data_IF_828873994354
#
_entry.id   IF_828873994354
#
_cell.length_a   1.000
_cell.length_b   1.000
_cell.length_c   1.000
_cell.angle_alpha   90.00
_cell.angle_beta   90.00
_cell.angle_gamma   90.00
#
_symmetry.space_group_name_H-M   'P 1'
#
loop_
_entity.id
_entity.type
_entity.pdbx_description
1 polymer ?
#
# COMPACT_ATOMS: atom_id res chain seq x y z
N UNK A 1 -17.77 -6.40 21.45
CA UNK A 1 -18.30 -5.18 21.22
C UNK A 1 -18.07 -5.04 19.50
N UNK A 2 -17.46 -4.78 18.52
CA UNK A 2 -17.44 -4.43 17.20
C UNK A 2 -18.13 -6.15 16.39
N UNK A 3 -17.43 -6.83 17.56
CA UNK A 3 -17.89 -8.56 16.47
C UNK A 3 -19.11 -9.56 17.04
N UNK A 4 -19.15 -8.42 18.05
CA UNK A 4 -20.72 -9.29 19.10
C UNK A 4 -22.03 -8.77 18.16
N UNK A 5 -22.80 -10.30 17.78
CA UNK A 5 -23.65 -10.47 16.95
C UNK A 5 -25.03 -9.30 17.53
N UNK A 6 -25.16 -8.67 18.33
CA UNK A 6 -26.24 -8.04 18.97
C UNK A 6 -25.98 -6.67 18.29
N UNK A 7 -24.34 -5.90 17.73
CA UNK A 7 -24.00 -4.94 17.42
C UNK A 7 -24.16 -5.16 15.10
N UNK A 8 -24.27 -6.36 14.66
CA UNK A 8 -23.83 -6.86 13.66
C UNK A 8 -24.63 -5.91 12.67
N UNK A 9 -26.36 -5.82 12.84
CA UNK A 9 -26.97 -5.26 12.05
C UNK A 9 -27.43 -3.48 12.65
N UNK A 10 -26.67 -2.63 13.33
CA UNK A 10 -26.76 -1.65 13.63
C UNK A 10 -26.34 -0.81 12.60
N UNK A 11 -27.41 0.02 12.02
CA UNK A 11 -26.71 0.71 10.60
C UNK A 11 -26.25 2.05 11.66
N UNK A 12 -26.37 2.87 11.97
CA UNK A 12 -25.66 3.57 12.48
C UNK A 12 -24.33 3.83 13.69
N UNK A 13 -24.39 2.72 13.87
CA UNK A 13 -23.17 1.84 14.76
C UNK A 13 -21.79 2.34 13.79
N UNK A 14 -22.18 1.12 12.28
CA UNK A 14 -21.61 0.77 11.86
C UNK A 14 -21.35 2.11 11.08
N UNK A 15 -22.00 3.05 10.46
CA UNK A 15 -22.00 4.52 10.00
C UNK A 15 -20.77 5.07 10.82
N UNK A 16 -21.44 5.12 12.36
CA UNK A 16 -19.87 5.82 12.74
C UNK A 16 -18.79 5.51 13.54
N UNK A 17 -18.73 4.25 13.23
CA UNK A 17 -17.35 3.41 13.41
C UNK A 17 -16.81 3.54 12.13
N UNK A 18 -17.42 3.93 10.79
CA UNK A 18 -16.62 4.18 9.72
C UNK A 18 -15.84 5.57 9.54
N UNK A 19 -16.64 6.39 10.24
CA UNK A 19 -16.41 7.78 9.75
C UNK A 19 -14.90 7.60 11.01
N UNK A 20 -15.07 7.42 12.15
CA UNK A 20 -14.35 7.23 13.11
C UNK A 20 -12.87 6.64 12.15
N UNK A 21 -12.96 5.51 11.88
CA UNK A 21 -11.79 4.62 11.57
C UNK A 21 -10.97 5.92 10.25
N UNK A 22 -12.00 6.09 9.23
CA UNK A 22 -11.57 7.31 8.15
C UNK A 22 -10.76 8.69 8.30
N UNK A 23 -11.56 9.00 9.91
CA UNK A 23 -11.16 10.38 10.54
C UNK A 23 -9.64 9.99 11.19
N UNK A 24 -9.44 8.98 11.74
CA UNK A 24 -8.53 9.07 12.97
C UNK A 24 -7.22 8.00 12.39
N UNK A 25 -7.55 6.74 11.77
CA UNK A 25 -6.28 5.75 10.62
C UNK A 25 -5.69 6.67 10.35
N UNK A 26 -5.57 7.24 9.59
CA UNK A 26 -4.22 7.72 8.80
C UNK A 26 -3.35 8.77 10.22
N UNK A 27 -3.74 9.24 11.55
CA UNK A 27 -2.77 10.00 12.28
C UNK A 27 -2.87 9.29 13.26
N UNK A 28 -3.26 7.65 13.37
CA UNK A 28 -3.05 6.62 14.38
C UNK A 28 -1.94 6.18 14.25
N UNK A 29 -1.44 5.19 15.43
CA UNK A 29 -0.18 4.31 15.85
C UNK A 29 -0.46 3.19 14.37
N UNK A 30 0.51 3.17 14.24
CA UNK A 30 0.50 2.37 12.38
C UNK A 30 0.29 0.73 13.09
N UNK A 31 0.96 0.34 14.24
CA UNK A 31 0.28 -0.78 14.43
C UNK A 31 -1.20 -0.69 14.60
N UNK A 32 -2.06 -0.41 15.49
CA UNK A 32 -3.14 -0.19 15.34
C UNK A 32 -4.33 0.38 14.33
N UNK A 33 -3.79 0.92 13.60
CA UNK A 33 -4.10 0.97 12.03
C UNK A 33 -4.19 -0.50 11.35
N UNK A 34 -2.88 -0.98 11.44
CA UNK A 34 -2.62 -2.33 10.56
C UNK A 34 -3.12 -3.37 10.82
N UNK A 35 -3.08 -3.91 12.25
CA UNK A 35 -3.81 -4.91 13.35
C UNK A 35 -5.18 -4.95 13.62
N UNK A 36 -5.78 -3.53 13.52
CA UNK A 36 -7.47 -3.32 13.70
C UNK A 36 -8.38 -2.36 12.74
N UNK A 37 -7.50 -1.22 12.39
CA UNK A 37 -9.00 -0.60 11.64
C UNK A 37 -9.22 -1.22 9.77
N UNK A 38 -7.59 -1.49 9.50
CA UNK A 38 -7.88 -2.22 7.85
C UNK A 38 -8.99 -3.20 7.93
N UNK A 39 -8.35 -4.27 9.25
CA UNK A 39 -8.97 -5.79 9.08
C UNK A 39 -10.57 -5.53 9.54
N UNK A 40 -11.23 -3.96 10.04
CA UNK A 40 -12.21 -3.98 10.33
C UNK A 40 -13.37 -3.11 9.32
N UNK A 41 -12.82 -2.49 8.32
CA UNK A 41 -12.64 -1.58 7.15
C UNK A 41 -13.33 -2.78 6.69
N UNK A 42 -12.19 -3.70 6.43
CA UNK A 42 -12.65 -4.67 5.05
C UNK A 42 -13.89 -5.20 5.19
N UNK A 43 -13.46 -5.89 6.67
CA UNK A 43 -15.61 -6.79 7.25
C UNK A 43 -15.94 -6.06 7.13
N UNK A 44 -16.33 -4.86 7.22
CA UNK A 44 -17.32 -4.04 7.05
C UNK A 44 -17.64 -3.59 5.32
N UNK A 45 -16.99 -3.60 4.92
CA UNK A 45 -17.04 -3.44 3.49
C UNK A 45 -17.70 -4.97 2.72
N UNK A 46 -17.33 -6.20 2.89
CA UNK A 46 -17.40 -7.46 2.88
C UNK A 46 -18.91 -7.64 3.42
N UNK A 47 -19.14 -7.47 4.40
CA UNK A 47 -20.98 -7.37 4.62
C UNK A 47 -21.49 -6.29 4.19
N UNK A 48 -21.34 -5.06 3.64
CA UNK A 48 -22.05 -3.92 2.76
C UNK A 48 -22.65 -4.70 1.92
N UNK A 49 -21.92 -5.50 0.91
CA UNK A 49 -22.14 -6.05 -0.33
C UNK A 49 -23.65 -7.38 -0.27
N UNK A 50 -23.67 -7.53 0.89
CA UNK A 50 -25.13 -8.36 1.81
C UNK A 50 -25.98 -7.28 1.91
N UNK A 51 -25.81 -6.09 2.08
CA UNK A 51 -27.04 -5.23 2.55
C UNK A 51 -28.14 -5.24 1.41
N UNK A 52 -29.38 -5.70 1.25
CA UNK A 52 -30.42 -5.12 0.49
C UNK A 52 -31.02 -4.20 0.40
N UNK A 53 -30.83 -3.57 1.48
CA UNK A 53 -31.70 -2.09 1.07
C UNK A 53 -30.41 -1.47 0.56
N UNK A 54 -30.66 -0.88 -0.99
CA UNK A 54 -29.40 -0.12 -1.57
C UNK A 54 -29.38 1.29 -1.34
N UNK A 55 -30.83 2.15 0.01
CA UNK A 55 -30.13 3.70 0.40
C UNK A 55 -29.10 3.52 1.76
N UNK A 56 -29.26 1.94 2.37
CA UNK A 56 -28.32 1.56 3.62
C UNK A 56 -26.83 1.63 2.89
N UNK A 57 -27.18 0.16 1.93
CA UNK A 57 -26.29 -0.30 1.17
C UNK A 57 -25.11 1.05 0.49
N UNK A 58 -25.76 2.25 0.26
CA UNK A 58 -25.45 3.22 -0.71
C UNK A 58 -24.42 4.29 0.51
N UNK A 59 -24.95 4.73 1.79
CA UNK A 59 -24.99 5.41 3.27
C UNK A 59 -23.53 4.72 4.08
N UNK A 60 -23.29 3.00 3.85
CA UNK A 60 -22.74 2.13 4.35
C UNK A 60 -21.25 2.63 2.87
N UNK A 61 -21.51 2.63 2.28
CA UNK A 61 -20.26 2.27 0.65
C UNK A 61 -19.87 4.02 0.53
N UNK A 62 -20.85 5.02 0.84
CA UNK A 62 -20.00 6.26 0.97
C UNK A 62 -19.12 6.44 2.26
N UNK A 63 -19.19 6.20 3.21
CA UNK A 63 -18.63 6.17 4.38
C UNK A 63 -17.43 5.52 4.20
N UNK A 64 -16.89 4.11 3.84
CA UNK A 64 -16.10 3.78 3.63
C UNK A 64 -15.79 4.23 2.25
N UNK A 65 -16.04 5.05 1.40
CA UNK A 65 -15.30 5.20 0.22
C UNK A 65 -14.12 6.64 0.92
N UNK A 66 -14.92 7.46 1.71
CA UNK A 66 -14.14 8.54 2.27
C UNK A 66 -12.74 7.75 3.51
N UNK A 67 -13.40 6.59 4.51
CA UNK A 67 -12.25 6.18 4.87
C UNK A 67 -11.12 5.60 3.89
N UNK A 68 -11.46 4.80 3.00
CA UNK A 68 -10.74 4.15 2.11
C UNK A 68 -9.91 5.53 1.12
N UNK A 69 -10.66 6.51 1.02
CA UNK A 69 -9.49 7.15 0.66
C UNK A 69 -8.30 8.06 1.58
N UNK A 70 -9.43 8.14 2.62
CA UNK A 70 -8.05 8.88 3.66
C UNK A 70 -7.01 8.10 4.06
N UNK A 71 -6.93 6.99 4.15
CA UNK A 71 -6.19 5.83 4.17
C UNK A 71 -5.31 5.71 2.97
N UNK A 72 -5.57 6.04 1.37
CA UNK A 72 -4.76 5.49 0.77
C UNK A 72 -3.53 6.24 0.48
N UNK A 73 -2.89 7.59 1.73
CA UNK A 73 -1.80 8.09 1.37
C UNK A 73 -1.28 7.56 2.68
N UNK A 74 -1.82 6.53 2.98
CA UNK A 74 -0.81 5.77 4.28
C UNK A 74 0.35 4.53 3.83
N UNK A 75 1.34 4.45 4.78
CA UNK A 75 2.39 3.45 4.12
C UNK A 75 1.50 2.21 5.13
N UNK A 76 1.20 1.54 4.27
CA UNK A 76 0.23 0.16 3.69
C UNK A 76 1.23 -1.07 3.58
N UNK A 77 1.92 -2.33 4.51
CA UNK A 77 2.60 -3.06 3.79
C UNK A 77 1.51 -4.08 2.80
N UNK A 78 2.70 -4.67 1.99
CA UNK A 78 2.61 -5.39 0.71
C UNK A 78 1.26 -6.79 1.32
N UNK A 79 1.72 -7.41 2.56
CA UNK A 79 0.60 -8.42 3.64
C UNK A 79 -0.87 -7.87 3.41
N UNK A 80 -0.25 -6.73 3.91
CA UNK A 80 -2.21 -6.04 4.76
C UNK A 80 -2.83 -5.65 3.52
N UNK A 81 -1.86 -4.70 2.13
CA UNK A 81 -2.23 -4.44 0.73
C UNK A 81 -3.24 -5.76 0.43
N UNK A 82 -2.48 -6.93 0.05
CA UNK A 82 -3.23 -8.06 -0.04
C UNK A 82 -4.29 -9.11 0.69
N UNK A 83 -4.29 -8.96 2.04
CA UNK A 83 -4.54 -9.48 2.82
C UNK A 83 -6.25 -8.51 3.53
N UNK A 84 -6.50 -7.32 3.41
CA UNK A 84 -7.37 -6.29 3.95
C UNK A 84 -7.57 -5.34 2.73
N UNK A 85 -6.51 -4.13 2.23
CA UNK A 85 -7.15 -3.17 1.62
C UNK A 85 -7.56 -3.31 0.21
N UNK A 86 -6.70 -3.95 -0.09
CA UNK A 86 -7.14 -4.08 -2.39
C UNK A 86 -8.77 -5.24 -1.82
N UNK A 87 -8.87 -6.17 -1.27
CA UNK A 87 -10.00 -7.18 -0.64
C UNK A 87 -11.16 -6.18 0.00
N UNK A 88 -11.13 -5.38 0.16
CA UNK A 88 -12.30 -4.34 1.19
C UNK A 88 -12.58 -3.58 -0.08
N UNK A 89 -11.10 -2.81 -1.27
CA UNK A 89 -11.49 -1.40 -2.26
C UNK A 89 -11.92 -2.60 -3.46
N UNK A 90 -12.06 -3.65 -3.32
CA UNK A 90 -13.11 -5.08 -4.40
C UNK A 90 -14.20 -5.08 -3.72
N UNK A 91 -14.60 -5.20 -2.91
CA UNK A 91 -15.56 -5.28 -1.85
C UNK A 91 -16.45 -4.16 -2.34
N UNK A 92 -16.18 -2.72 -2.28
CA UNK A 92 -16.67 -1.41 -2.16
C UNK A 92 -16.65 -1.43 -3.41
N UNK A 93 -15.86 -1.76 -4.16
CA UNK A 93 -16.08 -1.13 -6.08
C UNK A 93 -17.38 -1.64 -6.67
N UNK A 94 -17.92 -2.96 -5.98
CA UNK A 94 -18.64 -4.10 -6.42
C UNK A 94 -20.65 -2.85 -5.47
N UNK A 95 -20.01 -2.70 -4.45
CA UNK A 95 -21.36 -1.60 -4.38
C UNK A 95 -21.48 0.01 -4.98
N UNK A 96 -19.87 0.19 -5.52
CA UNK A 96 -20.21 1.54 -6.32
C UNK A 96 -20.68 1.50 -8.01
N UNK A 97 -20.38 0.22 -8.72
CA UNK A 97 -20.58 -0.17 -9.78
C UNK A 97 -21.94 -0.53 -9.78
N UNK A 98 -23.02 -0.41 -9.06
CA UNK A 98 -24.17 -0.45 -9.09
C UNK A 98 -24.94 0.60 -8.51
N UNK A 99 -24.43 1.38 -7.40
CA UNK A 99 -25.23 2.49 -7.03
C UNK A 99 -24.74 4.07 -7.05
N UNK A 100 -22.98 3.66 -7.67
CA UNK A 100 -22.79 5.14 -7.83
C UNK A 100 -20.89 5.12 -8.66
N UNK A 101 -21.43 5.30 -10.14
CA UNK A 101 -20.62 5.07 -11.26
C UNK A 101 -19.65 5.80 -11.08
N UNK A 102 -19.57 7.13 -10.66
CA UNK A 102 -18.44 8.11 -10.28
C UNK A 102 -17.53 7.32 -9.49
N UNK A 103 -17.81 7.17 -8.33
CA UNK A 103 -16.94 6.58 -7.09
C UNK A 103 -16.40 4.91 -7.61
N UNK A 104 -16.84 4.36 -8.32
CA UNK A 104 -16.27 3.32 -8.98
C UNK A 104 -14.72 3.64 -9.83
N UNK A 105 -14.92 4.62 -10.90
CA UNK A 105 -13.86 5.11 -11.56
C UNK A 105 -12.64 5.32 -10.70
N UNK A 106 -13.07 5.77 -9.63
CA UNK A 106 -11.78 6.35 -8.46
C UNK A 106 -10.89 5.10 -8.18
N UNK A 107 -12.14 4.19 -7.50
CA UNK A 107 -11.77 2.63 -7.26
C UNK A 107 -11.22 1.79 -7.64
N UNK A 108 -11.30 2.02 -9.47
CA UNK A 108 -10.61 1.24 -10.63
C UNK A 108 -9.19 1.73 -10.45
N UNK A 109 -9.17 3.00 -9.99
CA UNK A 109 -7.63 3.75 -10.26
C UNK A 109 -6.78 3.41 -8.79
N UNK A 110 -7.89 3.50 -7.40
CA UNK A 110 -7.13 3.30 -6.01
C UNK A 110 -6.56 1.75 -6.21
N UNK A 111 -7.56 0.60 -6.67
CA UNK A 111 -6.97 -0.79 -6.87
C UNK A 111 -5.67 -1.34 -7.96
N UNK A 112 -6.01 -0.48 -9.26
CA UNK A 112 -4.69 -0.89 -9.98
C UNK A 112 -3.54 -0.29 -9.88
N UNK A 113 -3.00 0.97 -9.08
CA UNK A 113 -2.49 1.96 -7.94
C UNK A 113 -1.86 0.77 -7.05
N UNK A 114 -2.88 -0.09 -6.32
CA UNK A 114 -2.55 -1.02 -5.06
C UNK A 114 -2.12 -1.83 -5.32
N UNK A 115 -2.34 -3.24 -6.67
CA UNK A 115 -1.70 -4.03 -7.43
C UNK A 115 -1.03 -3.70 -8.33
N UNK A 116 -0.48 -2.32 -8.69
CA UNK A 116 0.95 -2.03 -9.31
C UNK A 116 1.82 -2.00 -7.77
N UNK A 117 1.84 -1.62 -6.86
CA UNK A 117 2.56 -1.24 -5.58
C UNK A 117 2.71 -2.60 -5.21
N UNK A 118 2.47 -3.99 -5.34
CA UNK A 118 2.42 -5.16 -4.89
C UNK A 118 3.61 -5.59 -6.24
N UNK A 119 3.14 -5.28 -7.19
CA UNK A 119 3.81 -6.51 -8.25
C UNK A 119 5.19 -5.21 -8.30
N UNK A 120 5.64 -4.39 -8.23
CA UNK A 120 6.60 -3.47 -8.17
C UNK A 120 7.50 -4.03 -6.74
N UNK A 121 7.00 -4.41 -6.06
CA UNK A 121 7.95 -5.17 -4.98
C UNK A 121 8.22 -6.34 -5.09
N UNK A 122 7.54 -7.33 -5.43
CA UNK A 122 8.23 -8.85 -5.80
C UNK A 122 8.95 -8.38 -6.71
N UNK A 123 8.97 -7.77 -7.90
CA UNK A 123 10.18 -7.88 -8.37
C UNK A 123 11.90 -6.88 -8.19
N UNK A 124 11.50 -6.67 -6.97
CA UNK A 124 12.50 -5.94 -6.37
C UNK A 124 13.15 -6.95 -5.12
N UNK A 125 12.91 -8.33 -5.47
CA UNK A 125 13.35 -9.34 -4.17
C UNK A 125 14.99 -9.72 -5.33
N UNK A 126 15.85 -9.56 -4.83
CA UNK A 126 17.18 -9.74 -5.10
C UNK A 126 17.59 -11.05 -5.16
N UNK A 127 17.53 -11.64 -6.14
CA UNK A 127 17.70 -13.22 -7.06
C UNK A 127 18.96 -13.60 -6.21
N UNK A 128 18.78 -14.13 -5.02
CA UNK A 128 19.79 -15.36 -4.39
C UNK A 128 21.36 -14.36 -3.81
N UNK A 129 21.38 -14.26 -2.41
CA UNK A 129 22.57 -14.38 -1.43
C UNK A 129 23.77 -15.26 -2.12
N UNK A 130 24.37 -15.55 -3.54
CA UNK A 130 24.81 -16.36 -3.86
C UNK A 130 26.06 -16.48 -3.45
N UNK A 131 26.76 -16.97 -2.34
CA UNK A 131 28.39 -16.41 -1.93
C UNK A 131 29.08 -16.86 -2.60
N UNK A 132 30.08 -15.52 -3.12
CA UNK A 132 31.15 -15.99 -4.34
C UNK A 132 32.33 -16.04 -3.43
N UNK A 133 32.32 -17.15 -3.46
CA UNK A 133 33.31 -17.81 -2.09
C UNK A 133 33.59 -19.64 -2.53
N UNK A 134 33.18 -20.20 -3.47
CA UNK A 134 33.63 -21.27 -4.17
C UNK A 134 33.93 -21.73 -5.93
N UNK A 135 34.60 -21.46 -6.57
CA UNK A 135 35.38 -22.10 -7.24
C UNK A 135 36.21 -21.30 -8.24
N UNK A 136 38.09 -22.00 -8.00
CA UNK A 136 38.82 -21.19 -9.02
C UNK A 136 39.18 -22.43 -9.38
N UNK A 137 39.10 -22.26 -11.44
CA UNK A 137 40.24 -23.18 -11.97
C UNK A 137 39.54 -22.88 -13.84
N UNK A 138 40.22 -22.47 -14.51
CA UNK A 138 40.09 -22.56 -16.03
C UNK A 138 38.51 -22.16 -16.96
N UNK A 139 38.58 -21.70 -17.95
CA UNK A 139 39.77 -20.62 -18.85
C UNK A 139 39.40 -19.89 -20.08
N UNK A 140 40.42 -19.29 -20.49
CA UNK A 140 40.15 -18.47 -21.61
C UNK A 140 39.35 -19.11 -22.94
N UNK A 141 38.72 -18.27 -23.50
CA UNK A 141 38.74 -17.97 -25.03
C UNK A 141 37.93 -16.38 -25.19
N UNK A 142 38.66 -15.22 -25.85
CA UNK A 142 38.88 -14.00 -26.27
C UNK A 142 37.57 -14.36 -27.28
N UNK A 143 36.86 -12.84 -27.87
CA UNK A 143 37.03 -11.40 -28.17
C UNK A 143 35.90 -10.96 -28.34
N UNK A 144 35.46 -9.71 -28.16
CA UNK A 144 36.34 -8.25 -28.58
C UNK A 144 35.92 -7.15 -27.93
N UNK A 145 37.21 -6.17 -28.14
CA UNK A 145 37.32 -4.39 -28.51
C UNK A 145 35.39 -3.65 -28.35
N UNK A 146 35.49 -2.55 -28.12
CA UNK A 146 36.84 -1.66 -28.27
C UNK A 146 36.60 -0.53 -27.01
N UNK A 147 37.90 -0.33 -26.71
CA UNK A 147 37.85 1.10 -25.44
C UNK A 147 37.90 2.03 -26.15
N UNK A 148 37.69 3.41 -25.75
CA UNK A 148 38.50 4.76 -25.57
C UNK A 148 38.48 5.19 -24.07
N UNK A 149 40.01 5.31 -24.58
CA UNK A 149 40.78 5.90 -23.37
C UNK A 149 40.55 7.41 -23.07
N UNK A 150 40.72 8.04 -21.83
CA UNK A 150 40.61 9.66 -21.79
C UNK A 150 41.28 9.86 -20.99
N UNK A 151 42.50 8.83 -20.30
CA UNK A 151 43.60 9.47 -19.37
C UNK A 151 44.06 10.96 -19.22
N UNK A 152 43.90 11.92 -18.66
CA UNK A 152 44.76 13.27 -18.01
C UNK A 152 44.65 12.96 -16.15
N UNK A 153 46.59 13.84 -16.61
CA UNK A 153 47.04 12.91 -15.01
C UNK A 153 47.00 13.85 -13.93
N UNK A 154 47.37 13.65 -12.70
CA UNK A 154 47.71 14.25 -11.43
C UNK A 154 47.61 15.27 -11.52
N UNK A 155 46.99 16.03 -10.34
CA UNK A 155 47.73 15.98 -8.99
C UNK A 155 46.95 16.22 -7.71
N UNK A 156 47.26 15.99 -6.53
CA UNK A 156 46.85 16.23 -5.04
C UNK A 156 46.63 17.00 -4.56
N UNK A 157 45.96 17.94 -3.98
CA UNK A 157 45.70 18.72 -3.32
C UNK A 157 44.42 18.87 -2.29
N UNK A 158 44.95 18.17 -0.92
CA UNK A 158 44.65 18.80 0.44
C UNK A 158 43.20 18.92 0.84
N UNK A 159 42.67 18.33 1.53
CA UNK A 159 41.05 18.20 2.15
C UNK A 159 41.27 19.29 3.30
N UNK A 160 41.00 20.36 3.17
CA UNK A 160 41.38 21.49 4.30
C UNK A 160 40.09 22.74 4.12
N UNK A 161 39.09 21.83 5.34
CA UNK A 161 38.29 22.60 6.16
C UNK A 161 37.63 24.04 6.21
N UNK A 162 36.39 23.71 5.24
CA UNK A 162 35.33 25.59 5.40
C UNK A 162 34.06 24.51 5.73
N UNK A 163 33.90 25.13 7.27
CA UNK A 163 32.67 24.83 7.47
C UNK A 163 32.95 25.01 9.27
N UNK A 164 33.54 26.28 9.63
CA UNK A 164 33.35 26.17 11.34
C UNK A 164 32.15 26.85 11.93
N UNK A 165 31.66 26.25 12.83
CA UNK A 165 30.35 26.60 13.17
C UNK A 165 30.43 26.87 14.81
N UNK A 166 30.03 28.14 14.65
CA UNK A 166 29.88 29.23 16.03
C UNK A 166 29.52 30.20 15.87
N UNK A 167 29.33 31.17 16.38
CA UNK A 167 27.98 30.61 18.12
C UNK A 167 27.03 31.67 18.02
#
# INVERSE_FOLDING_TARGET
FLEDPQYQDQHSLQTEIIKTFGRVGPNAEPRFRDEFVLPHLHKLAMVNNQQSADSKRLDIATHLFEAYSALSCCFISEELMISHFLPGLRCLRNDMEALSPEHEVILNSMIKECEQKVENRSVQEPQGSMSIAASLVSEDTKTKFLNKMGQLTTSGAMLANVFQRKK
#
